data_IF_513332940934
#
_entry.id   IF_513332940934
#
_cell.length_a   1.000
_cell.length_b   1.000
_cell.length_c   1.000
_cell.angle_alpha   90.00
_cell.angle_beta   90.00
_cell.angle_gamma   90.00
#
_symmetry.space_group_name_H-M   'P 1'
#
loop_
_entity.id
_entity.type
_entity.pdbx_description
1 polymer ?
#
# COMPACT_ATOMS: atom_id res chain seq x y z
N UNK A 1 -8.72 9.19 49.53
CA UNK A 1 -8.53 10.21 48.79
C UNK A 1 -9.16 10.46 47.62
N UNK A 2 -9.56 11.41 46.99
CA UNK A 2 -9.92 11.71 45.72
C UNK A 2 -9.34 12.47 45.11
N UNK A 3 -8.69 11.54 43.82
CA UNK A 3 -7.74 11.67 42.59
C UNK A 3 -7.96 13.22 42.33
N UNK A 4 -7.36 13.81 41.83
CA UNK A 4 -6.87 15.41 41.16
C UNK A 4 -7.17 15.09 39.94
N UNK A 5 -8.50 15.31 39.29
CA UNK A 5 -8.21 15.34 37.88
C UNK A 5 -7.44 16.57 37.21
N UNK A 6 -6.50 16.27 36.69
CA UNK A 6 -6.11 17.07 36.01
C UNK A 6 -6.83 18.26 35.03
N UNK A 7 -6.97 18.95 35.35
CA UNK A 7 -7.64 20.20 34.43
C UNK A 7 -6.96 20.31 32.96
N UNK A 8 -7.81 19.75 32.26
CA UNK A 8 -7.67 19.84 30.83
C UNK A 8 -7.56 21.27 30.38
N UNK A 9 -6.67 22.26 31.13
CA UNK A 9 -6.22 23.27 30.26
C UNK A 9 -7.06 23.27 29.10
N UNK A 10 -7.51 24.79 28.82
CA UNK A 10 -8.51 24.78 27.81
C UNK A 10 -7.97 24.26 26.15
N UNK A 11 -8.64 23.51 25.80
CA UNK A 11 -8.52 23.06 24.49
C UNK A 11 -9.08 23.92 23.56
N UNK A 12 -8.80 25.09 23.05
CA UNK A 12 -8.81 26.16 21.52
C UNK A 12 -9.55 24.95 21.31
N UNK A 13 -10.83 25.71 20.22
CA UNK A 13 -11.17 24.98 19.55
C UNK A 13 -10.90 24.70 18.35
N UNK A 14 -10.29 23.57 17.89
CA UNK A 14 -9.19 23.23 17.16
C UNK A 14 -9.95 23.63 15.68
N UNK A 15 -9.50 24.52 14.87
CA UNK A 15 -9.85 24.45 13.85
C UNK A 15 -10.45 23.22 12.64
N UNK A 16 -11.78 23.64 12.08
CA UNK A 16 -12.72 22.18 11.55
C UNK A 16 -11.62 22.14 10.37
N UNK A 17 -11.20 20.88 9.75
CA UNK A 17 -10.87 20.75 8.45
C UNK A 17 -11.34 21.11 7.45
N UNK A 18 -11.21 21.75 6.56
CA UNK A 18 -11.45 21.41 4.92
C UNK A 18 -12.47 20.34 4.73
N UNK A 19 -13.81 20.30 4.40
CA UNK A 19 -14.60 18.87 4.16
C UNK A 19 -13.99 17.89 3.51
N UNK A 20 -12.94 18.24 2.45
CA UNK A 20 -12.48 17.44 1.30
C UNK A 20 -11.32 16.92 1.68
N UNK A 21 -10.90 17.46 2.79
CA UNK A 21 -9.74 17.26 2.93
C UNK A 21 -9.91 16.21 4.22
N UNK A 22 -10.60 16.50 4.78
CA UNK A 22 -11.35 15.59 6.26
C UNK A 22 -12.03 14.39 5.45
N UNK A 23 -12.99 14.24 4.56
CA UNK A 23 -13.15 13.17 3.46
C UNK A 23 -11.88 12.50 2.86
N UNK A 24 -10.79 12.79 2.38
CA UNK A 24 -9.85 12.42 1.61
C UNK A 24 -8.72 11.50 3.13
N UNK A 25 -8.42 12.52 4.02
CA UNK A 25 -7.59 11.58 5.03
C UNK A 25 -8.94 10.43 5.62
N UNK A 26 -9.98 10.50 5.93
CA UNK A 26 -11.19 9.61 6.41
C UNK A 26 -10.86 8.13 5.41
N UNK A 27 -11.33 8.27 3.92
CA UNK A 27 -10.71 8.01 2.88
C UNK A 27 -9.40 6.89 3.11
N UNK A 28 -8.05 7.70 3.30
CA UNK A 28 -6.60 7.16 3.89
C UNK A 28 -6.79 6.15 4.40
N UNK A 29 -7.66 6.74 5.81
CA UNK A 29 -7.41 5.72 7.18
C UNK A 29 -8.13 4.35 7.08
N UNK A 30 -9.42 4.72 5.99
CA UNK A 30 -9.84 2.92 5.22
C UNK A 30 -9.62 1.99 4.77
N UNK A 31 -8.43 2.82 3.46
CA UNK A 31 -8.04 2.02 2.92
C UNK A 31 -6.73 1.71 3.26
N UNK A 32 -6.13 2.25 4.42
CA UNK A 32 -4.75 1.61 4.99
C UNK A 32 -4.75 -0.18 5.62
N UNK A 33 -5.71 -0.15 6.35
CA UNK A 33 -5.91 -1.96 6.92
C UNK A 33 -5.97 -2.73 5.29
N UNK A 34 -6.71 -2.33 4.49
CA UNK A 34 -7.04 -2.85 3.47
C UNK A 34 -5.59 -3.25 2.19
N UNK A 35 -5.02 -2.20 2.39
CA UNK A 35 -3.84 -2.56 1.70
C UNK A 35 -2.49 -3.00 2.13
N UNK A 36 -2.53 -3.01 3.92
CA UNK A 36 -1.59 -3.93 4.62
C UNK A 36 -2.07 -5.40 4.47
N UNK A 37 -3.23 -5.41 4.17
CA UNK A 37 -4.19 -7.28 4.19
C UNK A 37 -3.30 -8.02 2.94
N UNK A 38 -4.01 -6.89 2.14
CA UNK A 38 -3.14 -7.17 0.59
C UNK A 38 -1.79 -7.69 0.62
N UNK A 39 -0.93 -6.93 0.93
CA UNK A 39 0.51 -6.62 1.08
C UNK A 39 1.15 -7.89 1.75
N UNK A 40 0.15 -8.40 2.50
CA UNK A 40 0.34 -9.61 3.88
C UNK A 40 0.49 -10.68 2.92
N UNK A 41 -1.01 -10.73 2.25
CA UNK A 41 -1.40 -12.08 1.53
C UNK A 41 -0.60 -12.50 0.07
N UNK A 42 -0.31 -10.75 -0.54
CA UNK A 42 0.89 -11.00 -2.05
C UNK A 42 2.82 -11.33 -1.12
N UNK A 43 2.67 -11.61 -0.06
CA UNK A 43 4.17 -11.90 0.31
C UNK A 43 3.92 -13.81 0.90
N UNK A 44 2.63 -13.87 1.56
CA UNK A 44 2.38 -14.98 1.57
C UNK A 44 2.47 -15.99 0.31
N UNK A 45 1.68 -15.31 -0.63
CA UNK A 45 1.83 -15.93 -2.29
C UNK A 45 3.31 -16.00 -2.42
N UNK A 46 4.09 -15.14 -2.63
CA UNK A 46 5.60 -15.29 -2.85
C UNK A 46 6.13 -16.45 -2.33
N UNK A 47 5.90 -16.57 -1.00
CA UNK A 47 6.32 -17.71 -0.07
C UNK A 47 5.70 -19.51 -0.42
N UNK A 48 4.48 -19.29 -1.24
CA UNK A 48 3.97 -20.05 -1.75
C UNK A 48 5.32 -20.54 -2.61
N UNK A 49 4.64 -19.91 -3.71
CA UNK A 49 5.91 -20.10 -5.36
C UNK A 49 6.99 -20.18 -4.66
N UNK A 50 7.69 -19.92 -4.11
CA UNK A 50 8.97 -20.58 -3.91
C UNK A 50 9.02 -22.18 -3.26
N UNK A 51 7.98 -22.47 -2.28
CA UNK A 51 7.76 -24.02 -1.73
C UNK A 51 7.74 -24.60 -2.66
N UNK A 52 7.12 -24.29 -3.63
CA UNK A 52 6.07 -24.85 -4.91
C UNK A 52 7.16 -25.64 -6.07
N UNK A 53 8.28 -24.03 -6.43
CA UNK A 53 9.77 -24.52 -6.68
C UNK A 53 10.95 -25.30 -5.84
N UNK A 54 10.59 -25.28 -4.74
CA UNK A 54 11.08 -26.42 -3.92
C UNK A 54 10.66 -27.84 -4.03
N UNK A 55 9.33 -27.72 -4.13
CA UNK A 55 8.91 -29.39 -4.02
C UNK A 55 8.47 -29.70 -5.03
N UNK A 56 8.85 -28.87 -6.66
CA UNK A 56 8.57 -29.35 -8.18
C UNK A 56 9.04 -30.63 -8.26
N UNK A 57 8.72 -31.92 -8.02
CA UNK A 57 8.48 -33.32 -8.13
C UNK A 57 9.59 -33.85 -9.26
N UNK A 58 11.06 -33.70 -9.23
CA UNK A 58 11.96 -33.70 -10.50
C UNK A 58 12.52 -35.27 -10.34
N UNK A 59 12.81 -35.72 -8.71
CA UNK A 59 13.07 -36.78 -8.28
C UNK A 59 12.86 -38.35 -9.17
N UNK A 60 11.63 -37.89 -9.21
CA UNK A 60 10.78 -39.26 -10.03
C UNK A 60 11.12 -39.21 -11.88
N UNK A 61 10.91 -38.05 -12.39
CA UNK A 61 11.32 -37.59 -13.76
C UNK A 61 13.15 -38.39 -13.99
N UNK A 62 13.93 -38.28 -13.14
CA UNK A 62 15.06 -38.47 -13.01
C UNK A 62 15.02 -40.58 -13.93
N UNK A 63 14.14 -40.64 -12.72
CA UNK A 63 14.04 -42.79 -12.49
C UNK A 63 13.00 -42.90 -13.91
N UNK A 64 12.27 -42.07 -14.61
CA UNK A 64 11.82 -42.53 -15.87
C UNK A 64 12.88 -42.79 -17.29
N UNK A 65 13.83 -41.97 -16.90
CA UNK A 65 15.14 -42.56 -18.12
C UNK A 65 15.47 -43.91 -18.00
N UNK A 66 15.23 -44.64 -16.96
CA UNK A 66 15.36 -46.12 -16.91
C UNK A 66 14.64 -46.94 -17.56
N UNK A 67 13.64 -46.22 -18.12
CA UNK A 67 12.36 -46.84 -18.71
C UNK A 67 12.78 -46.97 -20.06
N UNK A 68 13.50 -45.85 -20.56
CA UNK A 68 13.81 -45.66 -21.79
C UNK A 68 14.07 -46.61 -22.84
N UNK A 69 14.38 -47.96 -22.58
CA UNK A 69 15.05 -48.91 -23.10
C UNK A 69 13.72 -49.63 -23.72
N UNK A 70 12.36 -49.52 -22.87
CA UNK A 70 11.44 -50.02 -23.11
C UNK A 70 10.21 -49.50 -23.53
N UNK A 71 10.27 -48.35 -23.31
CA UNK A 71 9.34 -47.01 -24.55
C UNK A 71 10.03 -45.98 -24.38
N UNK A 72 8.98 -45.52 -25.73
CA UNK A 72 9.66 -44.37 -25.69
C UNK A 72 8.84 -42.85 -24.86
N UNK A 73 9.93 -42.84 -23.96
CA UNK A 73 9.20 -41.63 -23.22
C UNK A 73 9.30 -39.41 -23.79
N UNK A 74 10.38 -39.81 -24.93
CA UNK A 74 10.23 -38.20 -25.56
C UNK A 74 8.79 -37.49 -25.73
N UNK A 75 7.97 -37.92 -25.85
CA UNK A 75 7.24 -37.42 -26.17
C UNK A 75 6.22 -36.73 -24.65
N UNK A 76 6.39 -37.63 -23.42
CA UNK A 76 6.20 -37.36 -21.96
C UNK A 76 7.06 -36.43 -21.83
N UNK A 77 8.50 -36.48 -21.76
CA UNK A 77 9.19 -35.67 -21.61
C UNK A 77 9.45 -34.27 -22.15
N UNK A 78 8.77 -33.74 -23.73
CA UNK A 78 8.62 -32.85 -23.73
C UNK A 78 7.62 -32.24 -23.19
N UNK A 79 6.19 -33.19 -23.37
CA UNK A 79 5.18 -31.92 -22.60
C UNK A 79 5.91 -31.72 -21.44
N UNK A 80 6.14 -32.58 -20.39
CA UNK A 80 6.75 -32.33 -19.01
C UNK A 80 7.25 -30.60 -19.01
N UNK A 81 8.57 -30.79 -20.08
CA UNK A 81 9.46 -29.49 -20.30
C UNK A 81 8.51 -28.52 -20.79
N UNK A 82 7.21 -28.53 -21.51
CA UNK A 82 6.79 -27.50 -22.16
C UNK A 82 5.90 -27.02 -20.52
N UNK A 83 5.49 -27.84 -20.23
CA UNK A 83 4.66 -27.66 -18.82
C UNK A 83 5.77 -27.11 -17.81
N UNK A 84 6.83 -27.02 -17.32
CA UNK A 84 7.82 -26.49 -16.83
C UNK A 84 7.82 -25.12 -17.19
N UNK A 85 8.14 -24.78 -18.57
CA UNK A 85 8.46 -23.39 -19.34
C UNK A 85 7.27 -22.95 -18.98
N UNK A 86 6.12 -23.10 -19.24
CA UNK A 86 5.21 -21.94 -18.94
C UNK A 86 4.43 -21.92 -17.52
N UNK A 87 4.71 -23.26 -16.45
CA UNK A 87 4.62 -22.62 -15.06
C UNK A 87 6.10 -21.57 -14.40
N UNK A 88 7.15 -21.85 -15.02
CA UNK A 88 7.73 -20.64 -14.76
C UNK A 88 7.93 -19.17 -15.75
N UNK A 89 7.14 -19.12 -16.47
CA UNK A 89 6.54 -18.01 -17.16
C UNK A 89 5.64 -17.48 -16.19
N UNK A 90 4.68 -18.00 -15.85
CA UNK A 90 3.34 -17.78 -15.24
C UNK A 90 3.82 -17.04 -13.51
N UNK A 91 4.50 -17.91 -13.11
CA UNK A 91 5.29 -17.07 -11.74
C UNK A 91 5.88 -16.50 -11.75
N UNK A 92 6.97 -16.07 -12.78
CA UNK A 92 7.77 -14.36 -13.40
C UNK A 92 6.41 -13.52 -13.29
N UNK A 93 5.48 -13.67 -14.64
CA UNK A 93 4.48 -12.90 -14.53
C UNK A 93 3.76 -12.25 -12.97
N UNK A 94 3.22 -13.56 -12.19
CA UNK A 94 2.81 -12.98 -11.07
C UNK A 94 3.58 -12.62 -9.91
N UNK A 95 4.90 -12.87 -10.04
CA UNK A 95 5.93 -12.06 -9.39
C UNK A 95 5.96 -10.91 -9.49
N UNK A 96 5.75 -10.09 -10.66
CA UNK A 96 6.35 -8.79 -11.47
C UNK A 96 5.02 -8.13 -11.05
N UNK A 97 3.45 -8.65 -10.70
CA UNK A 97 2.50 -7.73 -10.28
C UNK A 97 2.46 -7.83 -8.41
N UNK A 98 3.11 -9.05 -7.99
CA UNK A 98 3.05 -8.75 -6.49
C UNK A 98 4.27 -7.78 -6.04
N UNK A 99 5.11 -7.32 -6.79
CA UNK A 99 6.07 -6.89 -6.83
C UNK A 99 5.37 -4.98 -6.46
N UNK A 100 4.43 -4.79 -7.92
CA UNK A 100 4.19 -3.51 -7.94
C UNK A 100 3.23 -3.28 -6.82
N UNK A 101 2.30 -4.35 -6.23
CA UNK A 101 1.80 -4.16 -5.20
C UNK A 101 2.53 -3.65 -3.46
N UNK A 102 3.89 -4.49 -3.61
CA UNK A 102 4.54 -4.04 -2.45
C UNK A 102 5.10 -2.44 -2.78
N UNK A 103 5.29 -2.49 -4.01
CA UNK A 103 6.18 -0.70 -3.87
C UNK A 103 4.81 0.41 -3.89
N UNK A 104 3.88 -0.18 -4.16
CA UNK A 104 2.83 0.94 -4.03
C UNK A 104 2.56 0.95 -2.25
N UNK A 105 2.51 -0.07 -1.55
CA UNK A 105 2.44 -0.62 0.16
C UNK A 105 3.73 0.33 0.82
N UNK A 106 4.83 0.21 0.00
CA UNK A 106 6.17 0.66 1.04
C UNK A 106 6.17 1.85 0.03
N UNK A 107 6.07 2.93 -0.49
CA UNK A 107 5.89 4.16 -1.16
C UNK A 107 4.64 5.00 -1.10
N UNK A 108 3.56 4.53 -1.29
CA UNK A 108 2.64 5.37 -1.05
C UNK A 108 1.77 5.32 -0.15
N UNK A 109 1.35 4.61 0.70
CA UNK A 109 1.17 4.44 1.73
C UNK A 109 1.99 4.99 3.39
N UNK A 110 3.24 5.12 3.14
CA UNK A 110 3.82 6.04 3.54
C UNK A 110 3.77 7.48 3.32
N UNK A 111 3.73 7.87 2.19
CA UNK A 111 3.93 9.30 1.62
C UNK A 111 1.95 10.08 2.47
N UNK A 112 1.35 8.78 1.96
CA UNK A 112 -0.45 8.76 2.66
C UNK A 112 -0.06 9.18 4.12
N UNK A 113 0.22 8.59 4.97
CA UNK A 113 0.86 8.61 6.44
C UNK A 113 1.23 10.56 6.83
N UNK A 114 2.40 10.14 5.67
CA UNK A 114 3.49 11.67 6.16
C UNK A 114 2.67 12.72 5.99
N UNK A 115 1.54 12.84 4.58
CA UNK A 115 0.85 13.91 4.28
C UNK A 115 -0.49 14.37 5.46
N UNK A 116 -0.81 12.93 6.08
CA UNK A 116 -2.10 13.23 7.30
C UNK A 116 -1.38 13.82 7.92
N UNK A 117 0.18 12.93 8.98
CA UNK A 117 0.74 13.68 9.79
C UNK A 117 1.10 15.59 9.71
N UNK A 118 1.88 15.53 8.50
CA UNK A 118 1.70 17.20 8.25
C UNK A 118 0.61 18.05 8.44
N UNK A 119 -0.58 17.78 7.65
CA UNK A 119 -1.84 18.06 8.04
C UNK A 119 -2.08 18.76 9.53
N UNK A 120 -2.29 17.52 10.23
CA UNK A 120 -2.24 17.46 11.69
C UNK A 120 -1.80 18.23 12.43
N UNK A 121 0.15 18.04 11.95
CA UNK A 121 1.13 19.26 12.54
C UNK A 121 0.52 20.76 12.39
N UNK A 122 0.76 20.84 11.16
CA UNK A 122 0.27 22.48 10.63
C UNK A 122 -1.02 23.39 10.97
N UNK A 123 -1.73 21.94 11.27
CA UNK A 123 -3.37 22.84 11.96
C UNK A 123 -3.24 23.20 13.14
N UNK A 124 -1.92 22.01 14.05
CA UNK A 124 -2.16 22.66 15.55
C UNK A 124 -1.39 23.90 15.67
N UNK A 125 -0.24 23.75 14.60
CA UNK A 125 0.93 25.33 14.95
C UNK A 125 0.28 26.39 14.19
N UNK A 126 -1.14 26.29 13.34
CA UNK A 126 -1.79 27.27 12.86
C UNK A 126 -2.74 27.80 13.75
N UNK A 127 -3.43 27.02 14.68
CA UNK A 127 -4.49 27.25 15.94
C UNK A 127 -3.73 27.78 16.84
N UNK A 128 -2.23 27.37 17.50
CA UNK A 128 -1.22 27.98 18.31
C UNK A 128 -0.89 29.66 17.86
N UNK A 129 -0.62 29.67 16.92
CA UNK A 129 -0.35 31.37 15.95
C UNK A 129 -1.19 32.24 16.43
N UNK A 130 -2.51 31.71 15.69
CA UNK A 130 -3.75 32.59 15.59
C UNK A 130 -4.24 32.43 16.69
N UNK A 131 -4.27 31.56 18.24
CA UNK A 131 -4.19 31.62 19.58
C UNK A 131 -3.82 32.66 20.24
N UNK A 132 -1.95 32.85 19.57
CA UNK A 132 -1.31 34.32 20.11
C UNK A 132 -1.51 35.31 19.65
N UNK A 133 -1.84 35.26 18.37
CA UNK A 133 -1.86 36.69 17.91
C UNK A 133 -3.56 37.16 18.34
N UNK A 134 -4.69 36.46 18.40
CA UNK A 134 -5.99 36.92 19.16
C UNK A 134 -5.51 37.55 20.81
N UNK A 135 -4.99 37.02 21.25
CA UNK A 135 -4.21 37.13 22.74
C UNK A 135 -3.47 38.58 22.97
N UNK A 136 -2.84 38.76 21.85
CA UNK A 136 -1.91 39.96 21.97
C UNK A 136 -1.34 40.85 20.37
N UNK A 137 -2.15 41.15 19.84
CA UNK A 137 -2.44 41.82 18.25
C UNK A 137 -1.31 42.28 18.03
N UNK A 138 -0.24 42.10 17.43
CA UNK A 138 1.63 43.02 16.85
C UNK A 138 1.40 42.35 15.73
N UNK A 139 2.03 43.03 14.59
CA UNK A 139 2.96 42.65 13.79
C UNK A 139 3.35 41.77 13.31
N UNK A 140 4.18 41.10 14.72
CA UNK A 140 4.98 40.08 14.10
C UNK A 140 4.55 38.68 14.58
N UNK A 141 2.95 38.87 15.74
CA UNK A 141 2.18 37.76 15.79
C UNK A 141 1.44 37.54 14.78
N UNK A 142 0.89 38.63 13.97
CA UNK A 142 0.04 38.47 12.62
C UNK A 142 0.91 38.04 11.84
N UNK A 143 2.02 37.90 11.68
CA UNK A 143 3.20 36.92 9.90
C UNK A 143 3.44 36.00 10.50
N UNK A 144 3.27 35.42 11.94
CA UNK A 144 3.29 34.11 12.29
C UNK A 144 1.97 33.75 12.16
N UNK A 145 1.32 33.88 12.24
CA UNK A 145 -0.25 33.28 12.10
C UNK A 145 -0.35 33.28 10.60
N UNK A 146 0.07 34.64 9.76
CA UNK A 146 -0.03 34.08 8.49
C UNK A 146 0.77 32.82 7.56
N UNK A 147 2.16 32.92 8.22
CA UNK A 147 3.37 31.88 7.61
C UNK A 147 2.64 30.90 8.35
N UNK A 148 1.78 30.61 8.92
CA UNK A 148 1.60 28.99 9.94
C UNK A 148 0.47 28.76 9.05
N UNK A 149 -0.47 29.68 8.59
CA UNK A 149 -1.68 29.40 7.67
C UNK A 149 -1.19 29.12 6.74
N UNK A 150 -0.52 29.51 5.65
CA UNK A 150 0.48 29.50 4.84
C UNK A 150 0.56 27.63 4.83
N UNK A 151 1.59 27.37 5.44
CA UNK A 151 1.75 26.43 5.67
C UNK A 151 0.71 24.76 5.78
N UNK A 152 -0.03 25.58 6.57
CA UNK A 152 -1.48 24.18 6.69
C UNK A 152 -1.95 24.29 5.48
N UNK A 153 -2.05 25.46 4.26
CA UNK A 153 -2.99 25.49 2.84
C UNK A 153 -2.31 24.10 2.54
N UNK A 154 -0.68 24.39 2.04
CA UNK A 154 0.17 23.88 1.47
C UNK A 154 0.63 22.43 2.04
N UNK A 155 0.06 22.08 3.51
CA UNK A 155 -0.53 20.41 3.81
C UNK A 155 -1.76 19.92 3.28
N UNK A 156 -2.49 20.96 3.24
CA UNK A 156 -4.27 20.49 2.89
C UNK A 156 -3.99 20.25 1.08
N UNK A 157 -3.40 21.03 0.45
CA UNK A 157 -3.10 20.85 -1.00
C UNK A 157 -2.59 19.59 -1.63
N UNK A 158 -1.21 19.46 -0.43
CA UNK A 158 -0.65 17.81 -0.92
C UNK A 158 -1.94 16.56 -0.71
N UNK A 159 -2.51 16.89 0.26
CA UNK A 159 -3.44 15.91 0.64
C UNK A 159 -4.21 15.91 -0.70
N UNK A 160 -5.04 17.09 -1.82
CA UNK A 160 -5.74 17.07 -2.17
C UNK A 160 -4.93 16.56 -3.85
N UNK A 161 -3.88 16.49 -3.83
CA UNK A 161 -3.19 16.22 -5.04
C UNK A 161 -2.41 14.56 -4.81
N UNK A 162 -2.80 13.84 -3.53
CA UNK A 162 -2.71 12.54 -3.78
C UNK A 162 -4.26 11.59 -3.55
N UNK A 163 -5.30 12.68 -3.27
CA UNK A 163 -6.72 11.76 -2.85
C UNK A 163 -7.58 11.87 -4.63
N UNK A 164 -6.83 12.52 -5.64
CA UNK A 164 -6.64 13.08 -6.97
C UNK A 164 -5.89 11.66 -7.75
N UNK A 165 -4.71 11.57 -7.51
CA UNK A 165 -3.88 10.01 -7.80
C UNK A 165 -4.74 9.08 -8.16
N UNK A 166 -5.12 9.25 -6.78
CA UNK A 166 -5.97 7.64 -6.08
C UNK A 166 -7.11 7.19 -7.09
N UNK A 167 -7.75 7.77 -7.63
CA UNK A 167 -8.24 7.21 -8.84
C UNK A 167 -7.99 6.35 -9.85
N UNK A 168 -7.15 6.97 -10.36
CA UNK A 168 -6.10 6.03 -11.27
C UNK A 168 -5.56 4.89 -10.88
N UNK A 169 -5.21 4.86 -9.39
CA UNK A 169 -4.27 3.81 -9.04
C UNK A 169 -5.14 2.51 -8.61
N UNK A 170 -6.40 2.95 -8.33
CA UNK A 170 -7.78 2.15 -7.94
C UNK A 170 -8.19 1.09 -8.78
N UNK A 171 -8.25 1.71 -9.92
CA UNK A 171 -8.31 1.66 -11.42
C UNK A 171 -7.41 0.40 -11.85
N UNK A 172 -6.08 1.23 -11.59
CA UNK A 172 -4.38 -0.33 -11.67
C UNK A 172 -4.44 -1.30 -10.98
N UNK A 173 -4.91 -0.89 -9.64
CA UNK A 173 -5.02 -2.00 -8.60
C UNK A 173 -6.21 -3.27 -9.37
N UNK A 174 -7.32 -2.72 -9.65
CA UNK A 174 -8.51 -3.85 -10.03
C UNK A 174 -7.98 -4.82 -11.24
N UNK A 175 -7.09 -3.95 -12.19
CA UNK A 175 -6.20 -4.80 -13.59
C UNK A 175 -5.75 -5.47 -13.12
N UNK A 176 -4.29 -5.00 -11.62
CA UNK A 176 -3.39 -5.92 -11.11
C UNK A 176 -4.29 -7.21 -10.37
N UNK A 177 -5.27 -7.20 -10.05
CA UNK A 177 -6.06 -8.18 -9.25
C UNK A 177 -6.05 -8.99 -10.33
N UNK A 178 -6.79 -8.26 -11.20
CA UNK A 178 -7.42 -9.40 -12.66
C UNK A 178 -5.90 -10.34 -13.60
N UNK A 179 -4.86 -9.50 -13.58
CA UNK A 179 -3.92 -10.48 -13.75
C UNK A 179 -3.37 -11.26 -13.04
N UNK A 180 -3.32 -10.75 -11.85
CA UNK A 180 -3.10 -12.04 -10.79
C UNK A 180 -3.90 -13.28 -10.93
N UNK A 181 -5.23 -13.55 -10.95
CA UNK A 181 -6.10 -14.14 -11.11
C UNK A 181 -5.88 -14.69 -12.57
N UNK A 182 -5.65 -14.00 -13.16
CA UNK A 182 -5.33 -14.98 -14.91
C UNK A 182 -4.13 -15.65 -14.89
N UNK A 183 -2.77 -15.15 -13.95
CA UNK A 183 -2.00 -16.14 -13.97
C UNK A 183 -1.84 -17.21 -13.08
N UNK A 184 -2.53 -16.64 -12.28
CA UNK A 184 -3.08 -18.22 -11.25
C UNK A 184 -4.15 -19.17 -11.71
N UNK A 185 -4.73 -18.97 -12.83
CA UNK A 185 -5.30 -19.99 -13.36
C UNK A 185 -4.57 -20.53 -14.22
N UNK A 186 -3.64 -20.27 -14.96
CA UNK A 186 -2.49 -20.52 -15.60
C UNK A 186 -1.43 -21.87 -15.27
N UNK A 187 -1.01 -20.89 -14.12
CA UNK A 187 -0.38 -21.71 -12.92
C UNK A 187 -0.62 -22.75 -12.54
N UNK A 188 -1.85 -23.00 -12.11
CA UNK A 188 -2.62 -24.00 -11.30
C UNK A 188 -3.73 -24.83 -12.07
N UNK A 189 -3.48 -24.66 -13.64
CA UNK A 189 -4.19 -25.52 -14.28
C UNK A 189 -4.39 -27.07 -14.37
N UNK A 190 -4.96 -27.98 -13.24
CA UNK A 190 -5.16 -28.73 -13.22
C UNK A 190 -5.70 -29.58 -14.46
#
# INVERSE_FOLDING_TARGET
>A
MKQKVKEKTGRSKATTLPEDVEGSISFFKALQPRVKDLHKHMNDLNDVFKWHKKANFLSPLANLGRLGDKVDVKPFEEAVNARQAAEADSQKGLGNEIDKFKAYFQNDCKLQQECIAAVNRTRLDMDSANSTYVGNETEANKMRADAATKEFEAACARVRELINGIKDLEANHSAWMDSIIKEMKVAFRK
#
